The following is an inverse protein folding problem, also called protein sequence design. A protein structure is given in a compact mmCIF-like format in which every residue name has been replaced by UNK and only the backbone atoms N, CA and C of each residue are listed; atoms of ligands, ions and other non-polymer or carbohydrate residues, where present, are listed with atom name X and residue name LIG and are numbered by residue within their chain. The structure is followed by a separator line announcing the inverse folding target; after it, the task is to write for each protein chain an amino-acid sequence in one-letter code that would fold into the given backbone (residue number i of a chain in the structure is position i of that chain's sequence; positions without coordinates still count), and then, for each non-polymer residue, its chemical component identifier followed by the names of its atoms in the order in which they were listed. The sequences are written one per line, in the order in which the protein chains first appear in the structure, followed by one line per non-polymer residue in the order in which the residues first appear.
data_IF_734211854790
#
_entry.id   IF_734211854790
#
_cell.length_a   1.000
_cell.length_b   1.000
_cell.length_c   1.000
_cell.angle_alpha   90.00
_cell.angle_beta   90.00
_cell.angle_gamma   90.00
#
_symmetry.space_group_name_H-M   'P 1'
#
loop_
_entity.id
_entity.type
_entity.pdbx_description
1 polymer ?
#
# COMPACT_ATOMS: atom_id res chain seq x y z
N UNK A 1 -38.29 -56.86 -26.54
CA UNK A 1 -39.30 -55.14 -26.72
C UNK A 1 -39.16 -54.58 -25.90
N UNK A 2 -37.94 -53.82 -25.82
CA UNK A 2 -38.33 -52.19 -24.62
C UNK A 2 -37.19 -52.11 -25.15
N UNK A 3 -37.48 -50.79 -25.93
CA UNK A 3 -36.01 -49.70 -26.57
C UNK A 3 -35.41 -49.07 -26.09
N UNK A 4 -34.26 -48.71 -26.21
CA UNK A 4 -33.06 -47.75 -26.04
C UNK A 4 -33.59 -46.31 -26.11
N UNK A 5 -32.92 -45.88 -24.77
CA UNK A 5 -32.32 -44.52 -24.80
C UNK A 5 -30.71 -44.51 -24.39
N UNK A 6 -29.75 -44.01 -25.36
CA UNK A 6 -28.41 -43.49 -24.95
C UNK A 6 -28.93 -42.19 -24.74
N UNK A 7 -28.05 -42.09 -22.93
CA UNK A 7 -27.86 -40.72 -22.23
C UNK A 7 -26.48 -40.59 -22.13
N UNK A 8 -25.51 -40.48 -23.09
CA UNK A 8 -24.03 -40.29 -23.12
C UNK A 8 -24.42 -39.00 -22.64
N UNK A 9 -23.65 -38.98 -20.72
CA UNK A 9 -23.28 -37.76 -20.46
C UNK A 9 -21.94 -37.77 -20.11
N UNK A 10 -21.25 -36.48 -20.64
CA UNK A 10 -19.56 -36.40 -20.54
C UNK A 10 -19.55 -36.17 -19.23
N UNK A 11 -18.34 -37.08 -19.32
CA UNK A 11 -17.39 -36.93 -18.05
C UNK A 11 -16.39 -35.33 -18.54
N UNK A 12 -16.92 -34.73 -17.42
CA UNK A 12 -16.32 -33.35 -17.60
C UNK A 12 -15.83 -33.21 -16.43
N UNK A 13 -14.63 -33.66 -16.24
CA UNK A 13 -13.52 -32.93 -15.20
C UNK A 13 -13.75 -32.44 -13.40
N UNK A 14 -13.10 -32.98 -12.95
CA UNK A 14 -13.05 -32.66 -11.61
C UNK A 14 -11.74 -31.62 -11.75
N UNK A 15 -12.19 -30.41 -11.33
CA UNK A 15 -11.26 -29.12 -11.60
C UNK A 15 -10.91 -29.22 -10.15
N UNK A 16 -10.01 -29.09 -9.64
CA UNK A 16 -9.73 -28.78 -8.44
C UNK A 16 -9.35 -27.36 -8.70
N UNK A 17 -9.30 -26.64 -7.21
CA UNK A 17 -8.77 -25.08 -6.92
C UNK A 17 -9.57 -23.72 -7.39
N UNK A 18 -10.36 -23.90 -6.70
CA UNK A 18 -9.85 -21.86 -5.52
C UNK A 18 -9.87 -22.21 -4.39
N UNK A 19 -8.98 -22.60 -4.14
CA UNK A 19 -8.61 -21.93 -2.87
C UNK A 19 -8.11 -20.79 -2.42
N UNK A 20 -9.42 -19.56 -3.02
CA UNK A 20 -8.78 -18.49 -2.56
C UNK A 20 -8.51 -18.35 -0.49
N UNK A 21 -8.35 -17.99 -0.44
CA UNK A 21 -8.37 -17.55 0.60
C UNK A 21 -9.53 -16.65 0.80
N UNK A 22 -10.51 -17.04 0.91
CA UNK A 22 -11.80 -16.20 1.32
C UNK A 22 -11.70 -16.37 2.80
N UNK A 23 -11.00 -15.41 3.84
CA UNK A 23 -10.80 -15.26 4.82
C UNK A 23 -13.09 -14.83 4.88
N UNK A 24 -13.38 -15.33 6.23
CA UNK A 24 -14.99 -14.86 6.02
C UNK A 24 -15.15 -13.80 7.16
N UNK A 25 -15.17 -12.62 6.38
CA UNK A 25 -15.64 -11.48 7.43
C UNK A 25 -16.37 -11.85 8.83
N UNK A 26 -15.58 -11.42 9.82
CA UNK A 26 -14.53 -10.47 10.09
C UNK A 26 -13.23 -10.92 10.67
N UNK A 27 -12.87 -12.06 9.99
CA UNK A 27 -11.65 -12.99 10.26
C UNK A 27 -10.52 -12.42 9.39
N UNK A 28 -10.51 -11.50 8.41
CA UNK A 28 -10.06 -11.22 7.36
C UNK A 28 -9.14 -9.94 7.97
N UNK A 29 -7.59 -10.53 7.93
CA UNK A 29 -6.41 -9.43 8.49
C UNK A 29 -6.55 -8.15 7.33
N UNK A 30 -6.32 -7.16 8.49
CA UNK A 30 -6.07 -5.83 7.67
C UNK A 30 -5.16 -5.78 6.86
N UNK A 31 -4.84 -5.42 5.43
CA UNK A 31 -3.67 -5.18 4.70
C UNK A 31 -3.56 -4.12 4.31
N UNK A 32 -2.55 -3.89 5.08
CA UNK A 32 -1.81 -2.31 4.76
C UNK A 32 -0.71 -2.17 3.56
N UNK A 33 -1.26 -0.87 3.02
CA UNK A 33 -0.80 -0.53 1.53
C UNK A 33 0.31 0.74 1.94
N UNK A 34 1.86 0.99 1.41
CA UNK A 34 1.89 2.27 1.31
C UNK A 34 2.22 2.60 0.08
N UNK A 35 1.37 4.15 -0.10
CA UNK A 35 1.04 4.79 -1.14
C UNK A 35 1.89 5.51 -2.00
N UNK A 36 2.31 5.53 -2.77
CA UNK A 36 2.85 6.29 -3.55
C UNK A 36 2.18 7.71 -3.40
N UNK A 37 3.83 8.85 -3.44
CA UNK A 37 3.74 10.32 -3.12
C UNK A 37 3.30 10.58 -4.55
N UNK A 38 2.82 12.11 -5.03
CA UNK A 38 2.84 13.16 -6.15
C UNK A 38 4.10 13.12 -6.37
N UNK A 39 4.89 13.31 -7.50
CA UNK A 39 5.76 14.10 -7.64
C UNK A 39 5.33 15.97 -6.96
N UNK A 40 6.82 16.26 -6.03
CA UNK A 40 6.79 17.71 -5.87
C UNK A 40 7.17 18.73 -6.80
N UNK A 41 6.56 19.28 -7.22
CA UNK A 41 6.74 20.68 -7.89
C UNK A 41 6.73 21.97 -6.69
N UNK A 42 7.05 21.82 -5.42
CA UNK A 42 6.84 22.50 -4.96
C UNK A 42 7.89 22.00 -3.62
N UNK A 43 8.49 23.47 -2.32
CA UNK A 43 8.77 23.09 -1.32
C UNK A 43 7.54 23.37 -0.09
N UNK A 44 7.48 22.10 0.29
CA UNK A 44 6.41 22.43 1.17
C UNK A 44 5.88 21.74 2.33
N UNK A 45 4.79 21.41 2.91
CA UNK A 45 4.41 20.03 4.24
C UNK A 45 3.89 19.31 3.17
N UNK A 46 4.00 17.80 3.43
CA UNK A 46 3.02 17.41 2.37
C UNK A 46 2.97 15.52 3.59
N UNK A 47 1.80 15.13 3.38
CA UNK A 47 1.45 13.70 4.18
C UNK A 47 1.72 12.48 3.44
N UNK A 48 2.14 11.44 3.96
CA UNK A 48 2.08 10.13 3.23
C UNK A 48 1.14 9.14 3.46
N UNK A 49 0.41 8.34 2.77
CA UNK A 49 -0.85 7.77 3.29
C UNK A 49 -0.34 6.07 3.47
N UNK A 50 -0.79 5.71 4.33
CA UNK A 50 -0.48 4.49 5.03
C UNK A 50 -2.33 4.29 4.82
N UNK A 51 -2.73 2.93 4.23
CA UNK A 51 -3.91 2.43 3.84
C UNK A 51 -4.19 0.85 4.41
N UNK A 52 -5.59 0.85 4.80
CA UNK A 52 -5.95 -0.38 4.79
C UNK A 52 -6.80 -0.33 3.20
N UNK A 53 -6.12 -1.67 2.62
CA UNK A 53 -6.56 -2.31 1.07
C UNK A 53 -7.77 -2.54 1.22
N UNK A 54 -8.76 -2.98 2.21
CA UNK A 54 -10.19 -3.09 1.80
C UNK A 54 -11.13 -2.55 2.15
N UNK A 55 -10.66 -1.19 2.84
CA UNK A 55 -11.82 -0.51 3.53
C UNK A 55 -11.36 0.43 4.62
N UNK A 56 -12.15 0.56 5.61
CA UNK A 56 -12.26 0.73 6.99
C UNK A 56 -11.52 -0.64 7.87
N UNK A 57 -10.68 0.16 8.79
CA UNK A 57 -9.88 -1.39 9.64
C UNK A 57 -10.68 -1.86 10.47
N UNK A 58 -10.98 -3.07 10.75
CA UNK A 58 -11.91 -3.70 11.68
C UNK A 58 -11.22 -3.21 13.54
N UNK A 59 -9.88 -3.04 13.40
CA UNK A 59 -9.22 -2.72 14.95
C UNK A 59 -8.32 -1.73 14.27
N UNK A 60 -7.80 -1.53 15.51
CA UNK A 60 -6.62 -0.19 15.35
C UNK A 60 -5.25 -1.36 14.78
N UNK A 61 -5.05 -1.02 13.40
CA UNK A 61 -3.81 -0.86 13.16
C UNK A 61 -2.41 -0.15 13.76
N UNK A 62 -1.74 -0.38 14.28
CA UNK A 62 -0.35 0.15 14.59
C UNK A 62 0.47 -0.59 13.42
N UNK A 63 1.38 0.24 12.93
CA UNK A 63 2.17 0.08 11.58
C UNK A 63 3.31 1.25 12.36
N UNK A 64 4.20 0.73 12.26
CA UNK A 64 6.11 1.43 12.16
C UNK A 64 6.64 1.24 10.78
N UNK A 65 7.04 2.78 10.81
CA UNK A 65 7.44 2.52 9.03
C UNK A 65 9.43 3.50 9.27
N UNK A 66 9.76 3.57 8.36
CA UNK A 66 10.74 4.48 8.29
C UNK A 66 10.79 5.42 7.18
N UNK A 67 11.46 6.16 7.08
CA UNK A 67 12.00 6.95 5.90
C UNK A 67 13.08 6.34 5.16
N UNK A 68 13.63 6.30 4.09
CA UNK A 68 15.02 5.82 3.56
C UNK A 68 15.39 6.66 2.33
N UNK A 69 16.83 7.02 2.53
CA UNK A 69 16.98 7.79 2.02
C UNK A 69 17.08 7.50 0.01
N UNK A 70 16.80 8.12 -1.18
CA UNK A 70 17.06 7.73 -1.93
C UNK A 70 18.45 8.91 -2.94
N UNK A 71 18.10 9.38 -4.34
CA UNK A 71 19.09 10.50 -4.34
C UNK A 71 18.30 11.69 -3.70
N UNK A 72 17.09 11.80 -3.51
CA UNK A 72 17.02 12.44 -2.14
C UNK A 72 16.99 12.43 -0.58
N UNK A 73 17.97 13.24 -0.31
CA UNK A 73 18.76 12.75 1.29
C UNK A 73 18.18 13.33 1.88
N UNK A 74 17.45 13.12 3.18
CA UNK A 74 17.00 13.39 4.72
C UNK A 74 18.42 14.83 5.18
N UNK A 75 16.88 15.77 5.59
CA UNK A 75 18.07 17.27 5.85
C UNK A 75 18.32 18.09 4.53
N UNK A 76 18.34 17.42 4.01
CA UNK A 76 18.72 17.90 2.23
C UNK A 76 17.99 18.48 1.62
N UNK A 77 16.98 17.15 0.93
CA UNK A 77 16.09 17.63 0.26
C UNK A 77 14.45 17.33 0.87
N UNK A 78 14.59 16.32 1.62
CA UNK A 78 13.28 16.30 2.53
C UNK A 78 13.46 16.47 4.31
N UNK A 79 12.72 17.02 5.35
CA UNK A 79 12.38 16.61 6.29
C UNK A 79 11.40 15.47 7.22
N UNK A 80 11.59 14.74 7.90
CA UNK A 80 10.80 13.62 8.37
C UNK A 80 11.45 13.09 9.95
N UNK A 81 10.05 12.68 10.54
CA UNK A 81 10.36 12.00 11.63
C UNK A 81 11.37 10.93 10.78
N UNK A 82 12.35 10.03 11.05
CA UNK A 82 13.20 8.88 10.54
C UNK A 82 12.73 7.70 10.44
N UNK A 83 12.04 7.61 11.89
CA UNK A 83 11.34 6.32 12.16
C UNK A 83 10.34 6.99 13.23
N UNK A 84 9.09 6.46 12.98
CA UNK A 84 8.07 6.44 14.29
C UNK A 84 6.99 5.18 13.59
N UNK A 85 5.47 5.34 14.65
CA UNK A 85 4.98 4.35 14.87
C UNK A 85 3.38 5.45 14.13
N UNK A 86 2.44 5.04 13.62
CA UNK A 86 1.08 5.60 13.17
C UNK A 86 0.15 4.48 13.65
N UNK A 87 -1.34 5.01 13.62
CA UNK A 87 -2.09 4.32 13.48
C UNK A 87 -3.18 4.29 12.99
N UNK A 88 -3.53 3.26 12.15
CA UNK A 88 -5.21 3.21 11.49
C UNK A 88 -5.88 2.86 12.44
N UNK A 89 -7.33 3.88 12.40
CA UNK A 89 -7.79 3.90 13.52
C UNK A 89 -8.87 3.09 13.31
N UNK A 90 -9.23 1.78 14.44
CA UNK A 90 -11.29 1.18 13.73
C UNK A 90 -12.17 2.11 13.49
N UNK A 91 -12.74 1.70 12.34
CA UNK A 91 -14.01 2.48 10.88
C UNK A 91 -12.94 3.51 10.59
N UNK A 92 -11.78 3.71 10.24
CA UNK A 92 -11.22 4.28 9.66
C UNK A 92 -10.31 3.46 8.56
N UNK A 93 -10.27 4.20 7.61
CA UNK A 93 -8.95 3.76 5.64
C UNK A 93 -7.83 3.50 5.75
N UNK A 94 -7.31 4.90 6.39
CA UNK A 94 -5.97 5.39 6.59
C UNK A 94 -5.49 6.40 7.51
N UNK A 95 -4.06 6.41 7.29
CA UNK A 95 -3.42 7.40 8.36
C UNK A 95 -2.68 8.09 7.23
N UNK A 96 -2.47 9.35 8.05
CA UNK A 96 -1.49 10.49 7.33
C UNK A 96 0.05 10.48 8.30
N UNK A 97 1.40 10.16 7.69
CA UNK A 97 2.67 10.27 7.99
C UNK A 97 3.07 11.65 7.73
N UNK A 98 3.22 12.81 8.32
CA UNK A 98 3.67 14.17 7.99
C UNK A 98 5.34 14.30 7.13
N UNK A 99 5.75 14.79 5.96
CA UNK A 99 7.14 14.83 5.64
C UNK A 99 7.21 16.64 5.02
N UNK A 100 8.74 16.72 4.97
CA UNK A 100 8.35 18.20 4.54
C UNK A 100 9.36 17.93 3.25
N UNK A 101 8.86 18.53 1.86
CA UNK A 101 9.78 18.83 0.96
C UNK A 101 10.90 20.38 1.28
N UNK A 102 12.41 20.24 1.18
CA UNK A 102 12.67 21.43 1.30
C UNK A 102 13.35 22.49 0.51
N UNK A 103 13.33 21.49 -0.98
CA UNK A 103 13.57 22.21 -2.06
C UNK A 103 12.98 21.46 -3.20
N UNK A 104 12.76 22.40 -4.40
CA UNK A 104 12.66 21.48 -5.79
C UNK A 104 13.90 21.82 -6.57
N UNK A 105 14.50 21.18 -7.38
CA UNK A 105 15.28 20.91 -8.59
C UNK A 105 14.82 20.93 -9.54
N UNK A 106 15.47 21.30 -10.98
CA UNK A 106 15.06 20.70 -11.99
C UNK A 106 15.73 19.20 -12.58
N UNK A 107 16.21 18.57 -11.27
CA UNK A 107 16.57 17.10 -11.38
C UNK A 107 15.81 16.40 -11.20
N UNK A 108 15.23 15.34 -11.27
CA UNK A 108 14.35 14.73 -10.46
C UNK A 108 15.01 13.60 -9.19
N UNK A 109 14.45 13.78 -7.94
CA UNK A 109 15.40 13.26 -6.92
C UNK A 109 13.86 11.76 -6.26
N UNK A 110 14.25 11.17 -5.38
CA UNK A 110 13.71 10.21 -5.26
C UNK A 110 13.97 9.85 -3.43
N UNK A 111 13.08 9.64 -2.71
CA UNK A 111 13.00 8.97 -1.20
C UNK A 111 11.96 8.05 -0.93
N UNK A 112 11.68 6.93 0.20
CA UNK A 112 10.71 6.15 0.24
C UNK A 112 9.71 6.18 1.16
N UNK A 113 9.37 5.68 1.47
CA UNK A 113 8.44 5.55 3.24
C UNK A 113 8.75 4.10 3.03
N UNK A 114 9.17 2.72 3.91
CA UNK A 114 9.25 1.69 3.98
C UNK A 114 8.51 1.43 5.49
N UNK A 115 7.08 0.21 5.00
CA UNK A 115 6.61 -0.22 6.20
C UNK A 115 7.56 -1.44 7.09
N UNK A 116 8.46 -1.46 8.01
CA UNK A 116 8.82 -2.03 9.03
C UNK A 116 8.39 -3.19 9.62
N UNK A 117 7.00 -3.11 9.80
CA UNK A 117 6.27 -3.70 10.95
C UNK A 117 4.56 -3.32 10.78
N UNK A 118 3.92 -4.16 10.86
CA UNK A 118 2.49 -3.94 11.38
C UNK A 118 1.76 -5.37 12.62
N UNK A 119 1.01 -4.72 13.69
CA UNK A 119 0.32 -4.89 14.76
C UNK A 119 -1.41 -5.07 13.92
N UNK A 120 -1.92 -5.93 14.56
CA UNK A 120 -3.38 -6.17 13.98
C UNK A 120 -3.70 -6.19 12.73
N UNK A 121 -2.63 -6.73 11.83
CA UNK A 121 -2.84 -6.71 10.28
C UNK A 121 -1.56 -7.06 9.83
N UNK A 122 -1.73 -7.08 8.57
CA UNK A 122 -1.24 -7.97 7.79
C UNK A 122 0.17 -6.97 6.57
N UNK A 123 1.42 -6.83 5.95
CA UNK A 123 1.78 -5.71 5.21
C UNK A 123 1.38 -6.22 3.90
N UNK A 124 0.67 -5.20 3.39
CA UNK A 124 0.73 -5.72 1.71
C UNK A 124 1.71 -4.85 0.82
N UNK A 125 1.45 -3.67 0.34
CA UNK A 125 2.63 -2.98 -0.45
C UNK A 125 3.44 -2.43 0.49
N UNK A 126 4.59 -2.84 0.98
CA UNK A 126 5.47 -2.26 1.99
C UNK A 126 5.59 -0.84 1.96
N UNK A 127 6.58 -0.58 0.31
CA UNK A 127 7.37 0.31 -0.18
C UNK A 127 6.01 1.47 -0.87
N UNK A 128 6.18 2.83 -0.14
CA UNK A 128 6.27 4.12 -0.85
C UNK A 128 6.73 4.65 -1.51
N UNK A 129 6.44 5.43 -3.02
CA UNK A 129 7.94 6.10 -3.81
C UNK A 129 7.43 7.58 -3.49
N UNK A 130 8.11 8.64 -3.19
CA UNK A 130 8.11 9.59 -3.28
C UNK A 130 9.13 10.15 -4.31
N UNK A 131 8.47 11.54 -4.80
CA UNK A 131 9.61 11.97 -6.03
C UNK A 131 9.52 13.24 -6.00
N UNK A 132 10.66 14.12 -5.81
CA UNK A 132 10.98 15.53 -5.69
C UNK A 132 11.20 16.22 -7.25
N UNK A 133 10.96 17.21 -7.91
CA UNK A 133 11.42 17.55 -8.98
C UNK A 133 10.96 16.88 -10.21
N UNK A 134 12.27 17.21 -11.11
CA UNK A 134 12.08 16.83 -12.26
C UNK A 134 11.00 16.85 -13.12
N UNK A 135 10.79 17.63 -15.05
CA UNK A 135 10.19 17.88 -15.65
C UNK A 135 8.95 16.29 -16.05
N UNK A 136 8.00 16.82 -15.84
CA UNK A 136 6.94 15.44 -15.87
C UNK A 136 7.49 15.69 -17.51
N UNK A 137 7.66 14.37 -18.14
CA UNK A 137 8.06 14.59 -19.63
C UNK A 137 7.25 15.28 -20.30
N UNK A 138 7.68 16.39 -20.99
CA UNK A 138 7.36 16.89 -22.74
C UNK A 138 7.74 15.83 -23.31
N UNK A 139 6.56 14.80 -23.27
CA UNK A 139 6.26 14.10 -24.54
C UNK A 139 6.21 15.19 -25.83
#
# INVERSE_FOLDING_TARGET
MKTIMVLLLLVLGVAPAYAGTECEPPDCPDVVDAHDGPVHEKADSYTATLRARDGEADENVEVTYRFVDGTAKLGQDYLAEPRAAVTIRAGTGEAGVPYRVLRVTGEQKRFTLEITSVRNGVVGKRIAVFTIGGTRGRA
#
